data_IF_693207246132
#
_entry.id   IF_693207246132
#
_cell.length_a   1.000
_cell.length_b   1.000
_cell.length_c   1.000
_cell.angle_alpha   90.00
_cell.angle_beta   90.00
_cell.angle_gamma   90.00
#
_symmetry.space_group_name_H-M   'P 1'
#
loop_
_entity.id
_entity.type
_entity.pdbx_description
1 polymer ?
#
# COMPACT_ATOMS: atom_id res chain seq x y z
N UNK A 1 -9.20 16.32 -10.41
CA UNK A 1 -8.10 15.58 -10.22
C UNK A 1 -7.93 15.35 -11.78
N UNK A 2 -6.49 15.75 -12.34
CA UNK A 2 -6.24 15.64 -13.87
C UNK A 2 -5.65 14.49 -13.95
N UNK A 3 -6.59 13.75 -15.07
CA UNK A 3 -6.07 12.35 -14.95
C UNK A 3 -5.49 11.94 -16.39
N UNK A 4 -3.77 12.82 -16.47
CA UNK A 4 -2.92 12.77 -17.19
C UNK A 4 -1.66 12.02 -16.19
N UNK A 5 -1.70 12.13 -14.95
CA UNK A 5 -0.44 11.94 -14.07
C UNK A 5 -1.14 10.87 -13.15
N UNK A 6 -1.16 9.55 -13.55
CA UNK A 6 -1.23 8.36 -13.01
C UNK A 6 0.28 7.66 -12.77
N UNK A 7 1.36 7.87 -11.97
CA UNK A 7 2.35 7.77 -11.50
C UNK A 7 2.42 5.99 -11.72
N UNK A 8 3.40 5.56 -12.37
CA UNK A 8 3.97 3.74 -11.99
C UNK A 8 4.18 4.08 -10.22
N UNK A 9 4.30 2.12 -10.39
CA UNK A 9 5.14 2.55 -8.92
C UNK A 9 5.98 2.42 -8.48
N UNK A 10 6.72 2.26 -9.91
CA UNK A 10 8.02 2.68 -9.14
C UNK A 10 8.69 4.75 -9.47
N UNK A 11 7.83 5.16 -9.81
CA UNK A 11 7.64 6.43 -9.80
C UNK A 11 7.53 7.31 -8.78
N UNK A 12 6.15 6.17 -8.36
CA UNK A 12 5.24 6.54 -6.35
C UNK A 12 6.48 6.01 -5.63
N UNK A 13 7.43 4.88 -5.40
CA UNK A 13 8.35 4.51 -4.33
C UNK A 13 9.65 5.43 -4.67
N UNK A 14 9.77 5.66 -5.89
CA UNK A 14 10.89 6.86 -6.02
C UNK A 14 10.55 8.15 -5.30
N UNK A 15 9.01 8.35 -5.38
CA UNK A 15 8.76 10.15 -4.82
C UNK A 15 8.51 9.66 -3.23
N UNK A 16 8.20 8.59 -2.62
CA UNK A 16 8.58 8.02 -1.28
C UNK A 16 9.76 8.46 -0.76
N UNK A 17 10.90 7.46 -1.44
CA UNK A 17 12.23 8.07 -0.87
C UNK A 17 12.83 9.48 -1.35
N UNK A 18 12.20 10.20 -1.59
CA UNK A 18 12.24 11.42 -2.21
C UNK A 18 12.08 13.03 -1.47
N UNK A 19 10.76 12.38 -0.81
CA UNK A 19 9.57 13.62 -0.17
C UNK A 19 9.87 13.45 1.18
N UNK A 20 9.11 14.34 1.87
CA UNK A 20 8.81 14.20 3.28
C UNK A 20 7.18 14.40 3.48
N UNK A 21 6.61 13.77 2.09
CA UNK A 21 5.08 13.95 2.46
C UNK A 21 4.22 11.92 2.25
N UNK A 22 3.45 11.72 3.00
CA UNK A 22 2.73 10.09 2.90
C UNK A 22 2.02 10.35 1.48
N UNK A 23 1.56 11.01 0.49
CA UNK A 23 0.81 10.92 -0.48
C UNK A 23 1.22 9.99 -1.34
N UNK A 24 2.57 9.65 -2.04
CA UNK A 24 3.14 8.42 -2.53
C UNK A 24 2.81 7.58 -2.15
N UNK A 25 2.97 7.47 -1.09
CA UNK A 25 2.75 5.86 -0.25
C UNK A 25 1.21 5.77 -0.26
N UNK A 26 0.58 6.72 0.19
CA UNK A 26 -1.07 6.50 -0.25
C UNK A 26 -1.43 6.02 -1.49
N UNK A 27 -1.31 6.75 -2.51
CA UNK A 27 -1.47 5.94 -3.76
C UNK A 27 -1.07 4.38 -3.71
N UNK A 28 -0.19 4.25 -3.41
CA UNK A 28 0.36 2.55 -3.32
C UNK A 28 -0.44 1.97 -2.37
N UNK A 29 -0.58 2.48 -1.21
CA UNK A 29 -1.54 1.67 -0.59
C UNK A 29 -3.10 1.29 -1.24
N UNK A 30 -3.63 2.26 -1.42
CA UNK A 30 -4.87 2.25 -2.40
C UNK A 30 -5.30 1.65 -3.38
N UNK A 31 -3.44 1.29 -4.08
CA UNK A 31 -3.87 0.70 -5.44
C UNK A 31 -3.45 -1.11 -4.82
N UNK A 32 -3.07 -1.19 -3.44
CA UNK A 32 -2.96 -2.68 -3.03
C UNK A 32 -3.84 -3.31 -2.21
N UNK A 33 -4.29 -2.30 -1.21
CA UNK A 33 -5.06 -2.97 -0.08
C UNK A 33 -6.13 -4.02 -0.58
N UNK A 34 -6.74 -3.70 -0.98
CA UNK A 34 -7.55 -5.29 -1.24
C UNK A 34 -7.15 -6.22 -1.66
N UNK A 35 -5.93 -6.50 -2.73
CA UNK A 35 -5.25 -7.59 -3.14
C UNK A 35 -4.43 -8.37 -1.67
N UNK A 36 -3.77 -7.55 -1.07
CA UNK A 36 -3.15 -7.90 0.07
C UNK A 36 -4.18 -8.39 1.17
N UNK A 37 -5.14 -7.87 1.58
CA UNK A 37 -6.39 -8.17 2.40
C UNK A 37 -7.07 -9.24 1.74
N UNK A 38 -7.21 -9.33 0.25
CA UNK A 38 -7.88 -10.66 0.05
C UNK A 38 -6.99 -11.65 0.10
N UNK A 39 -5.59 -11.62 0.13
CA UNK A 39 -4.82 -12.54 -0.22
C UNK A 39 -4.18 -13.19 1.34
N UNK A 40 -4.10 -12.25 2.82
CA UNK A 40 -4.51 -12.73 4.08
C UNK A 40 -5.40 -13.34 4.64
N UNK A 41 -6.56 -12.81 4.13
CA UNK A 41 -7.74 -13.45 4.31
C UNK A 41 -8.00 -15.17 3.39
N UNK A 42 -7.46 -15.16 2.25
CA UNK A 42 -7.09 -16.49 1.74
C UNK A 42 -6.73 -17.45 2.38
N UNK A 43 -5.81 -17.05 3.51
CA UNK A 43 -4.34 -17.82 4.55
C UNK A 43 -5.09 -17.93 5.92
N UNK A 44 -5.64 -17.11 6.83
CA UNK A 44 -6.00 -17.24 8.11
C UNK A 44 -7.82 -17.38 7.58
N UNK A 45 -8.54 -17.50 6.92
CA UNK A 45 -9.82 -17.30 6.94
C UNK A 45 -11.07 -16.62 7.81
N UNK A 46 -10.15 -15.34 8.59
CA UNK A 46 -10.89 -14.63 9.41
C UNK A 46 -10.97 -13.03 9.02
N UNK A 47 -11.38 -12.38 8.98
CA UNK A 47 -11.89 -10.93 8.43
C UNK A 47 -11.37 -10.02 9.18
N UNK A 48 -11.31 -9.84 10.45
CA UNK A 48 -10.09 -9.34 11.52
C UNK A 48 -8.66 -9.52 11.53
N UNK A 49 -8.46 -10.67 11.73
CA UNK A 49 -7.02 -11.40 11.37
C UNK A 49 -6.63 -11.04 10.20
N UNK A 50 -6.97 -11.13 8.66
CA UNK A 50 -6.64 -10.35 7.72
C UNK A 50 -6.49 -8.93 7.52
N UNK A 51 -7.01 -8.19 8.47
CA UNK A 51 -7.08 -6.54 8.41
C UNK A 51 -6.04 -6.59 9.15
N UNK A 52 -5.87 -6.82 10.26
CA UNK A 52 -4.44 -6.94 11.63
C UNK A 52 -3.29 -7.08 10.10
N UNK A 53 -2.93 -8.31 9.85
CA UNK A 53 -1.64 -9.05 8.58
C UNK A 53 -1.73 -8.06 7.65
N UNK A 54 -2.45 -7.43 6.57
CA UNK A 54 -2.71 -6.80 5.93
C UNK A 54 -2.18 -4.97 6.00
N UNK A 55 -2.81 -4.19 7.36
CA UNK A 55 -2.60 -3.39 8.07
C UNK A 55 -0.60 -2.91 8.44
N UNK A 56 -0.64 -4.68 8.94
CA UNK A 56 1.32 -4.67 9.62
C UNK A 56 1.66 -4.40 8.33
N UNK A 57 1.37 -5.63 7.60
CA UNK A 57 2.09 -5.79 5.67
C UNK A 57 2.51 -4.09 4.99
N UNK A 58 1.53 -3.17 5.72
CA UNK A 58 1.71 -1.54 4.85
C UNK A 58 2.27 -1.08 6.04
N UNK A 59 2.19 -1.27 7.21
CA UNK A 59 3.22 -0.59 8.53
C UNK A 59 4.59 -1.09 7.93
N UNK A 60 4.63 -2.61 7.71
CA UNK A 60 6.13 -2.50 7.50
C UNK A 60 6.98 -2.06 6.28
N UNK A 61 5.91 -1.99 5.36
CA UNK A 61 6.23 -1.35 3.88
C UNK A 61 6.88 0.01 3.91
N UNK A 62 5.98 0.79 4.39
CA UNK A 62 6.50 2.18 4.60
C UNK A 62 7.91 2.20 5.44
N UNK A 63 7.62 1.38 6.82
CA UNK A 63 9.26 2.13 7.19
C UNK A 63 10.65 1.10 6.91
N UNK A 64 10.16 0.80 5.88
CA UNK A 64 11.16 -0.21 4.84
C UNK A 64 11.48 0.77 3.63
N UNK A 65 10.82 1.50 2.78
CA UNK A 65 11.46 2.47 2.64
C UNK A 65 12.69 3.63 3.10
#
# INVERSE_FOLDING_TARGET
>A
MNPLMNPSDDELVANCLKDETEEPFSQLLDRYKDRVYNLAYRLVLNEDDAGDIAHEAFIKAYYSL
#
